data_IF_967685848542
#
_entry.id   IF_967685848542
#
_cell.length_a   1.000
_cell.length_b   1.000
_cell.length_c   1.000
_cell.angle_alpha   90.00
_cell.angle_beta   90.00
_cell.angle_gamma   90.00
#
_symmetry.space_group_name_H-M   'P 1'
#
loop_
_entity.id
_entity.type
_entity.pdbx_description
1 polymer ?
#
# COMPACT_ATOMS: atom_id res chain seq x y z
N UNK A 1 -11.14 -7.29 -8.23
CA UNK A 1 -12.05 -7.58 -6.79
C UNK A 1 -11.08 -6.54 -5.64
N UNK A 2 -12.76 -5.80 -4.86
CA UNK A 2 -12.08 -5.46 -3.65
C UNK A 2 -11.59 -5.53 -2.37
N UNK A 3 -9.87 -5.63 -2.41
CA UNK A 3 -9.80 -6.04 -1.05
C UNK A 3 -9.80 -5.31 -0.08
N UNK A 4 -10.40 -5.94 1.13
CA UNK A 4 -10.70 -5.56 2.48
C UNK A 4 -9.83 -5.94 3.60
N UNK A 5 -8.73 -6.30 3.28
CA UNK A 5 -7.59 -6.91 3.92
C UNK A 5 -6.45 -6.73 3.57
N UNK A 6 -5.45 -5.81 4.73
CA UNK A 6 -3.66 -5.16 4.48
C UNK A 6 -3.25 -6.36 5.08
N UNK A 7 -1.66 -6.42 4.41
CA UNK A 7 -0.64 -7.74 5.02
C UNK A 7 -0.73 -6.83 5.97
N UNK A 8 0.33 -7.47 7.30
CA UNK A 8 0.72 -7.43 8.30
C UNK A 8 1.69 -6.19 8.42
N UNK A 9 2.36 -5.78 7.37
CA UNK A 9 3.89 -5.05 7.41
C UNK A 9 2.68 -3.80 7.28
N UNK A 10 1.70 -3.67 6.17
CA UNK A 10 1.03 -2.35 5.98
C UNK A 10 0.23 -2.06 6.98
N UNK A 11 0.19 -2.59 7.94
CA UNK A 11 -1.43 -3.31 8.86
C UNK A 11 -0.27 -2.22 10.11
N UNK A 12 0.69 -3.08 10.23
CA UNK A 12 1.79 -2.40 11.33
C UNK A 12 1.73 -0.98 11.40
N UNK A 13 2.06 -0.28 9.83
CA UNK A 13 2.61 0.39 9.50
C UNK A 13 1.88 1.71 9.68
N UNK A 14 0.40 1.45 8.80
CA UNK A 14 -0.86 2.44 9.81
C UNK A 14 -0.49 2.93 11.23
N UNK A 15 -0.66 1.27 12.14
CA UNK A 15 -0.51 1.76 13.66
C UNK A 15 0.67 2.33 14.01
N UNK A 16 1.96 2.37 13.41
CA UNK A 16 3.12 3.31 13.84
C UNK A 16 3.81 2.56 14.25
N UNK A 17 3.86 0.75 14.08
CA UNK A 17 4.69 -0.08 15.22
C UNK A 17 5.40 -1.25 14.02
N UNK A 18 6.20 -1.99 14.74
CA UNK A 18 6.69 -2.97 13.85
C UNK A 18 5.73 -4.12 13.44
N UNK A 19 6.41 -5.33 12.53
CA UNK A 19 5.11 -5.91 12.03
C UNK A 19 5.39 -7.30 12.93
N UNK A 20 6.24 -7.31 13.51
CA UNK A 20 6.79 -8.86 14.37
C UNK A 20 5.64 -8.27 15.89
N UNK A 21 6.38 -6.85 16.25
CA UNK A 21 5.18 -6.65 17.67
C UNK A 21 3.50 -6.11 16.95
N UNK A 22 3.17 -5.82 16.07
CA UNK A 22 1.58 -5.83 15.70
C UNK A 22 1.39 -7.63 15.53
N UNK A 23 2.05 -8.45 15.49
CA UNK A 23 1.82 -9.62 15.09
C UNK A 23 1.50 -10.02 16.85
N UNK A 24 2.92 -9.85 17.37
CA UNK A 24 2.72 -10.41 18.55
C UNK A 24 1.55 -9.79 19.88
N UNK A 25 1.37 -8.56 19.42
CA UNK A 25 0.30 -8.00 19.95
C UNK A 25 -1.13 -8.57 19.88
N UNK A 26 -1.37 -8.36 18.56
CA UNK A 26 -2.46 -9.55 17.73
C UNK A 26 -2.29 -10.76 18.36
N UNK A 27 -1.66 -11.76 19.02
CA UNK A 27 -1.73 -13.23 18.96
C UNK A 27 -2.06 -12.92 20.61
N UNK A 28 -1.13 -11.93 21.79
CA UNK A 28 -1.75 -11.74 23.10
C UNK A 28 -3.01 -10.90 23.57
N UNK A 29 -3.73 -10.23 22.69
CA UNK A 29 -5.30 -9.41 22.77
C UNK A 29 -5.73 -10.41 21.91
N UNK A 30 -5.80 -11.78 21.49
CA UNK A 30 -6.48 -12.49 20.28
C UNK A 30 -7.51 -11.51 19.19
N UNK A 31 -7.24 -10.81 18.73
CA UNK A 31 -7.53 -10.14 18.05
C UNK A 31 -8.16 -10.52 16.80
N UNK A 32 -9.62 -10.44 16.77
CA UNK A 32 -10.53 -10.98 15.51
C UNK A 32 -10.04 -9.95 14.53
N UNK A 33 -10.41 -10.84 13.25
CA UNK A 33 -10.42 -10.47 11.91
C UNK A 33 -8.50 -10.45 11.63
N UNK A 34 -7.81 -11.47 11.84
CA UNK A 34 -6.80 -11.34 11.39
C UNK A 34 -6.35 -13.07 10.74
N UNK A 35 -6.41 -13.25 9.79
CA UNK A 35 -6.43 -14.53 8.90
C UNK A 35 -4.95 -14.78 8.29
N UNK A 36 -4.61 -15.93 8.22
CA UNK A 36 -3.39 -16.51 7.37
C UNK A 36 -3.69 -16.85 6.24
N UNK A 37 -2.63 -16.41 5.47
CA UNK A 37 -3.14 -17.12 4.08
C UNK A 37 -2.17 -17.38 3.30
N UNK A 38 -1.83 -18.07 2.07
CA UNK A 38 -0.27 -18.68 1.69
C UNK A 38 0.30 -17.78 1.35
N UNK A 39 0.06 -16.26 1.33
CA UNK A 39 0.75 -15.09 1.17
C UNK A 39 1.13 -14.09 2.58
N UNK A 40 0.87 -14.74 3.37
CA UNK A 40 1.27 -14.24 4.60
C UNK A 40 0.21 -13.66 5.66
N UNK A 41 0.02 -13.34 6.88
CA UNK A 41 -0.85 -12.47 7.40
C UNK A 41 -1.76 -11.79 7.29
N UNK A 42 -3.14 -11.87 6.61
CA UNK A 42 -3.51 -10.40 6.34
C UNK A 42 -4.58 -9.93 7.75
N UNK A 43 -5.05 -8.35 7.82
CA UNK A 43 -5.52 -8.18 8.73
C UNK A 43 -6.72 -7.30 7.88
N UNK A 44 -7.98 -7.44 9.04
CA UNK A 44 -9.27 -7.03 8.68
C UNK A 44 -8.95 -5.22 8.85
N UNK A 45 -9.52 -4.64 7.57
CA UNK A 45 -9.86 -2.97 7.65
C UNK A 45 -10.84 -2.56 8.76
N UNK A 46 -11.72 -3.36 8.83
CA UNK A 46 -12.55 -3.52 10.67
C UNK A 46 -11.92 -3.37 11.45
N UNK A 47 -10.88 -4.31 11.81
CA UNK A 47 -10.03 -4.52 12.98
C UNK A 47 -9.04 -3.31 12.95
N UNK A 48 -8.56 -2.95 11.91
CA UNK A 48 -7.43 -1.49 12.30
C UNK A 48 -8.51 -0.42 12.38
N UNK A 49 -9.74 -0.39 12.03
CA UNK A 49 -10.66 0.99 12.15
C UNK A 49 -11.26 0.80 13.59
N UNK A 50 -11.24 0.03 14.18
CA UNK A 50 -11.82 -0.62 15.60
C UNK A 50 -10.29 0.06 16.76
N UNK A 51 -9.05 -0.60 16.22
CA UNK A 51 -8.15 -0.23 16.61
C UNK A 51 -7.35 1.65 16.85
N UNK A 52 -8.03 1.98 15.90
CA UNK A 52 -7.66 3.53 15.31
C UNK A 52 -8.46 3.93 16.17
N UNK A 53 -10.00 3.70 16.69
CA UNK A 53 -10.97 4.54 16.78
C UNK A 53 -11.53 5.41 15.95
N UNK A 54 -11.94 4.93 14.44
CA UNK A 54 -12.20 5.51 13.22
C UNK A 54 -13.00 5.19 12.34
N UNK A 55 -13.72 5.54 11.68
CA UNK A 55 -14.67 4.65 10.80
C UNK A 55 -13.55 4.15 9.66
N UNK A 56 -13.87 2.98 9.10
CA UNK A 56 -13.61 2.12 8.37
C UNK A 56 -13.71 3.03 6.75
N UNK A 57 -14.43 3.42 6.06
CA UNK A 57 -14.25 4.67 5.09
C UNK A 57 -13.70 5.11 5.61
N UNK A 58 -13.29 6.23 6.23
CA UNK A 58 -11.89 7.19 6.49
C UNK A 58 -10.65 6.87 6.50
N UNK A 59 -10.79 5.63 7.20
CA UNK A 59 -9.30 4.57 6.98
C UNK A 59 -9.16 4.17 5.58
N UNK A 60 -10.01 3.64 4.95
CA UNK A 60 -9.95 3.77 3.47
C UNK A 60 -9.90 5.06 2.75
N UNK A 61 -10.07 5.76 2.96
CA UNK A 61 -9.92 7.54 2.08
C UNK A 61 -8.25 7.73 2.35
N UNK A 62 -7.86 7.30 3.97
CA UNK A 62 -6.69 7.83 4.32
C UNK A 62 -5.87 6.44 3.36
N UNK A 63 -5.84 5.57 3.43
CA UNK A 63 -5.30 4.48 2.67
C UNK A 63 -4.92 5.04 1.26
N UNK A 64 -6.01 5.16 0.31
CA UNK A 64 -5.99 5.38 -1.10
C UNK A 64 -4.98 6.42 -1.37
N UNK A 65 -5.84 7.89 -0.40
CA UNK A 65 -4.50 9.02 -0.60
C UNK A 65 -2.62 8.84 -0.15
N UNK A 66 -2.78 7.76 0.84
CA UNK A 66 -1.64 7.85 0.65
C UNK A 66 -0.47 7.03 -0.22
N UNK A 67 -1.74 6.21 -0.73
CA UNK A 67 -1.16 5.09 -1.93
C UNK A 67 -0.90 6.15 -3.35
N UNK A 68 -1.63 6.68 -3.64
CA UNK A 68 -2.28 7.93 -4.32
C UNK A 68 -0.43 9.01 -4.13
N UNK A 69 -0.91 8.82 -3.03
CA UNK A 69 0.77 10.31 -2.47
C UNK A 69 2.16 9.80 -3.17
N UNK A 70 2.25 8.15 -2.36
CA UNK A 70 3.67 7.79 -3.37
C UNK A 70 4.17 7.43 -4.36
N UNK A 71 2.69 7.11 -4.90
CA UNK A 71 2.46 6.98 -6.32
C UNK A 71 3.57 8.32 -7.58
N UNK A 72 2.84 9.41 -6.59
CA UNK A 72 3.29 10.94 -7.34
C UNK A 72 4.86 11.04 -7.05
N UNK A 73 5.03 11.00 -5.79
CA UNK A 73 6.51 10.87 -5.07
C UNK A 73 7.50 10.22 -5.86
N UNK A 74 6.76 9.16 -6.34
CA UNK A 74 7.87 8.23 -7.34
C UNK A 74 8.10 9.22 -8.68
N UNK A 75 7.23 9.77 -8.90
CA UNK A 75 7.58 10.03 -10.41
C UNK A 75 7.89 11.43 -10.29
N UNK A 76 8.33 12.62 -9.53
CA UNK A 76 8.78 13.76 -8.75
C UNK A 76 10.04 13.87 -9.65
N UNK A 77 10.86 12.13 -9.38
CA UNK A 77 12.37 11.75 -9.71
C UNK A 77 12.38 11.51 -11.22
N UNK A 78 10.97 11.77 -11.63
CA UNK A 78 11.25 11.32 -13.17
C UNK A 78 11.75 12.81 -14.13
N UNK A 79 12.54 12.13 -15.20
CA UNK A 79 13.14 13.48 -16.06
C UNK A 79 12.19 14.09 -16.74
N UNK A 80 11.79 15.30 -16.77
CA UNK A 80 10.52 15.52 -17.62
C UNK A 80 11.77 16.24 -18.77
N UNK A 81 11.09 15.63 -19.69
CA UNK A 81 11.50 16.22 -21.60
C UNK A 81 10.49 17.10 -22.05
N UNK A 82 10.99 18.43 -22.55
CA UNK A 82 9.94 18.51 -23.55
C UNK A 82 9.35 17.95 -24.74
N UNK A 83 8.53 18.32 -25.55
CA UNK A 83 7.44 17.50 -26.46
C UNK A 83 8.40 16.38 -27.63
N UNK A 84 9.69 17.53 -28.01
CA UNK A 84 10.81 16.78 -29.07
C UNK A 84 11.33 16.16 -28.23
N UNK A 85 12.26 15.86 -27.16
CA UNK A 85 12.85 15.23 -26.32
C UNK A 85 12.08 13.75 -26.03
N UNK A 86 10.70 13.57 -25.55
CA UNK A 86 9.82 12.93 -25.03
C UNK A 86 9.79 11.89 -25.79
N UNK A 87 9.64 12.80 -27.48
CA UNK A 87 9.16 11.90 -28.24
C UNK A 87 10.65 11.20 -28.99
N UNK A 88 11.82 11.48 -29.07
CA UNK A 88 12.50 10.83 -28.94
C UNK A 88 13.28 9.62 -28.26
N UNK A 89 12.78 9.97 -26.62
CA UNK A 89 12.82 9.10 -25.82
C UNK A 89 11.74 7.69 -26.02
N UNK A 90 10.79 8.13 -26.29
CA UNK A 90 9.83 6.93 -26.87
C UNK A 90 10.25 6.03 -27.72
N UNK A 91 10.36 7.06 -28.93
CA UNK A 91 11.08 6.15 -30.19
C UNK A 91 12.23 4.82 -29.60
N UNK A 92 13.03 5.50 -28.70
CA UNK A 92 13.76 4.29 -28.40
C UNK A 92 13.03 3.11 -27.49
N UNK A 93 12.63 3.10 -26.63
CA UNK A 93 11.73 2.07 -26.06
C UNK A 93 11.34 1.35 -26.83
N UNK A 94 10.68 2.10 -27.70
CA UNK A 94 9.73 1.59 -28.51
C UNK A 94 10.62 -0.07 -29.76
N UNK A 95 11.58 0.94 -30.23
CA UNK A 95 12.80 -0.06 -30.93
C UNK A 95 13.49 -0.71 -30.34
N UNK A 96 13.86 -1.18 -28.96
CA UNK A 96 13.78 -1.81 -28.46
C UNK A 96 13.12 -2.96 -27.44
N UNK A 97 11.66 -2.66 -27.75
CA UNK A 97 10.85 -3.82 -27.61
C UNK A 97 10.34 -4.40 -28.83
N UNK A 98 10.83 -4.01 -29.62
CA UNK A 98 10.53 -4.78 -31.17
C UNK A 98 11.55 -5.51 -31.42
N UNK A 99 12.85 -5.81 -30.60
CA UNK A 99 14.08 -6.33 -30.68
C UNK A 99 13.79 -8.04 -30.00
#
# INVERSE_FOLDING_TARGET
>A
MLQLTLDANFSAEILGMKSEEFLEFAEREHLAGIIKLDDGWRVSIFTLAHLLNTAPDMLLDFIEDNILGRMIERVEDDEYFEAQEGWKVYQSYLSEAEK
#
